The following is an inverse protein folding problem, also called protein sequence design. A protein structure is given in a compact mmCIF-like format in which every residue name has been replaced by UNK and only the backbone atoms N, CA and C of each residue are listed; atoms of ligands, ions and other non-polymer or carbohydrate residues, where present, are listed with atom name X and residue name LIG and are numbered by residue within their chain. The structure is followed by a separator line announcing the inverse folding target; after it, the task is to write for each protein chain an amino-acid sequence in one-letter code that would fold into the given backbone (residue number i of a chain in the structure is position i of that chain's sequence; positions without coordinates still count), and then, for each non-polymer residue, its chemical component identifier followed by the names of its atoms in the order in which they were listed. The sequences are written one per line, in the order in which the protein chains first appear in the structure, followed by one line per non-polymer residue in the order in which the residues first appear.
data_IF_865988671610
#
_entry.id   IF_865988671610
#
_cell.length_a   1.000
_cell.length_b   1.000
_cell.length_c   1.000
_cell.angle_alpha   90.00
_cell.angle_beta   90.00
_cell.angle_gamma   90.00
#
_symmetry.space_group_name_H-M   'P 1'
#
loop_
_entity.id
_entity.type
_entity.pdbx_description
1 polymer ?
#
# COMPACT_ATOMS: atom_id res chain seq x y z
N UNK A 1 -31.66 -60.06 -33.95
CA UNK A 1 -32.35 -59.56 -33.87
C UNK A 1 -33.50 -59.49 -32.50
N UNK A 2 -33.43 -58.62 -31.84
CA UNK A 2 -32.72 -57.28 -31.20
C UNK A 2 -33.44 -57.86 -29.09
N UNK A 3 -32.54 -58.27 -28.33
CA UNK A 3 -33.18 -57.30 -26.96
C UNK A 3 -31.90 -56.51 -26.56
N UNK A 4 -31.83 -55.29 -26.64
CA UNK A 4 -31.50 -54.13 -25.62
C UNK A 4 -32.08 -54.09 -24.04
N UNK A 5 -30.83 -53.99 -23.60
CA UNK A 5 -31.50 -53.78 -22.18
C UNK A 5 -29.67 -53.39 -21.85
N UNK A 6 -29.47 -51.64 -21.80
CA UNK A 6 -28.74 -50.90 -21.44
C UNK A 6 -29.27 -50.90 -19.71
N UNK A 7 -29.05 -51.12 -18.41
CA UNK A 7 -29.40 -50.28 -17.50
C UNK A 7 -28.22 -49.37 -17.42
N UNK A 8 -28.79 -47.83 -17.52
CA UNK A 8 -28.33 -47.07 -17.03
C UNK A 8 -28.11 -46.80 -15.76
N UNK A 9 -26.68 -47.30 -15.16
CA UNK A 9 -26.37 -47.25 -14.03
C UNK A 9 -26.85 -46.14 -13.18
N UNK A 10 -27.41 -46.48 -12.60
CA UNK A 10 -28.21 -45.38 -11.77
C UNK A 10 -26.78 -45.12 -10.52
N UNK A 11 -26.40 -44.11 -11.15
CA UNK A 11 -25.61 -43.59 -10.00
C UNK A 11 -26.40 -42.68 -9.34
N UNK A 12 -27.19 -42.76 -8.47
CA UNK A 12 -27.86 -42.47 -7.57
C UNK A 12 -27.32 -42.40 -6.59
N UNK A 13 -26.45 -41.29 -6.37
CA UNK A 13 -25.97 -41.20 -5.03
C UNK A 13 -27.00 -40.81 -3.80
N UNK A 14 -26.69 -42.18 -3.17
CA UNK A 14 -27.62 -42.36 -2.22
C UNK A 14 -27.90 -41.89 -0.99
N UNK A 15 -27.98 -40.61 -0.60
CA UNK A 15 -27.80 -39.77 0.43
C UNK A 15 -27.92 -40.81 1.65
N UNK A 16 -28.73 -41.09 1.48
CA UNK A 16 -29.19 -42.09 2.50
C UNK A 16 -28.64 -42.99 3.29
N UNK A 17 -27.44 -43.39 2.47
CA UNK A 17 -26.64 -44.53 2.65
C UNK A 17 -25.25 -43.66 3.11
N UNK A 18 -25.17 -42.96 2.56
CA UNK A 18 -23.61 -41.58 3.17
C UNK A 18 -23.92 -41.42 4.54
N UNK A 19 -25.39 -40.60 4.77
CA UNK A 19 -25.66 -40.50 6.68
C UNK A 19 -25.55 -41.22 7.26
N UNK A 20 -25.86 -42.73 6.80
CA UNK A 20 -25.57 -43.90 7.64
C UNK A 20 -24.27 -43.85 8.16
N UNK A 21 -23.11 -43.95 7.38
CA UNK A 21 -21.84 -43.74 7.50
C UNK A 21 -20.88 -42.54 8.63
N UNK A 22 -21.88 -41.56 8.21
CA UNK A 22 -21.69 -40.40 9.58
C UNK A 22 -22.02 -40.70 10.78
N UNK A 23 -22.98 -40.83 10.50
CA UNK A 23 -23.38 -40.94 12.32
C UNK A 23 -22.60 -42.58 13.08
N UNK A 24 -22.25 -43.14 12.09
CA UNK A 24 -21.50 -44.27 12.71
C UNK A 24 -20.47 -44.16 12.75
N UNK A 25 -19.27 -43.27 12.45
CA UNK A 25 -18.31 -42.40 12.38
C UNK A 25 -18.03 -40.88 13.17
N UNK A 26 -19.06 -40.94 13.78
CA UNK A 26 -19.02 -39.67 14.11
C UNK A 26 -18.22 -39.01 15.06
N UNK A 27 -17.46 -40.17 16.12
CA UNK A 27 -16.16 -40.10 16.68
C UNK A 27 -15.42 -39.54 15.70
N UNK A 28 -14.63 -39.87 15.09
CA UNK A 28 -13.47 -39.97 13.79
C UNK A 28 -13.69 -38.66 13.43
N UNK A 29 -15.00 -37.86 12.82
CA UNK A 29 -15.26 -36.63 12.31
C UNK A 29 -14.60 -35.71 13.41
N UNK A 30 -15.46 -35.96 14.67
CA UNK A 30 -15.30 -34.27 15.71
C UNK A 30 -13.93 -34.90 16.33
N UNK A 31 -13.00 -35.87 16.17
CA UNK A 31 -11.45 -35.66 16.19
C UNK A 31 -10.84 -34.97 14.90
N UNK A 32 -11.01 -34.56 14.08
CA UNK A 32 -10.49 -34.26 12.67
C UNK A 32 -10.98 -33.02 12.76
N UNK A 33 -11.96 -32.47 13.22
CA UNK A 33 -12.75 -31.37 13.33
C UNK A 33 -12.22 -30.45 14.82
N UNK A 34 -11.34 -31.22 15.45
CA UNK A 34 -11.02 -30.74 17.06
C UNK A 34 -9.55 -30.16 16.61
N UNK A 35 -9.16 -31.49 16.17
CA UNK A 35 -7.39 -31.28 15.04
C UNK A 35 -7.21 -29.65 14.44
N UNK A 36 -8.08 -29.83 13.65
CA UNK A 36 -8.30 -28.28 12.62
C UNK A 36 -8.56 -27.22 13.71
N UNK A 37 -9.58 -27.33 14.19
CA UNK A 37 -9.82 -25.79 15.53
C UNK A 37 -8.48 -25.94 16.05
N UNK A 38 -7.96 -26.65 16.80
CA UNK A 38 -6.43 -26.54 17.35
C UNK A 38 -5.34 -26.17 16.80
N UNK A 39 -5.23 -26.64 15.68
CA UNK A 39 -4.22 -25.97 14.75
C UNK A 39 -4.62 -24.41 13.98
N UNK A 40 -5.56 -24.22 13.70
CA UNK A 40 -6.35 -22.98 13.35
C UNK A 40 -6.06 -21.93 14.69
N UNK A 41 -6.50 -22.47 15.80
CA UNK A 41 -6.09 -21.88 16.90
C UNK A 41 -4.45 -21.31 17.64
N UNK A 42 -4.16 -22.05 17.10
CA UNK A 42 -2.17 -22.26 17.36
C UNK A 42 -1.85 -21.37 16.22
N UNK A 43 -2.74 -21.20 14.87
CA UNK A 43 -1.65 -20.64 14.02
C UNK A 43 -1.74 -19.07 14.51
N UNK A 44 -3.08 -18.14 14.80
CA UNK A 44 -3.86 -17.17 15.23
C UNK A 44 -2.88 -17.04 16.47
N UNK A 45 -1.94 -17.32 17.19
CA UNK A 45 -0.71 -17.06 18.57
C UNK A 45 0.26 -16.44 17.28
N UNK A 46 0.63 -17.00 16.33
CA UNK A 46 1.91 -16.74 15.62
C UNK A 46 1.75 -15.85 14.65
N UNK A 47 0.38 -16.02 14.14
CA UNK A 47 -0.02 -14.97 13.12
C UNK A 47 0.34 -13.28 13.47
N UNK A 48 1.50 -12.93 13.05
CA UNK A 48 1.68 -11.61 12.92
C UNK A 48 0.17 -10.06 12.31
N UNK A 49 -0.09 -9.27 13.56
CA UNK A 49 -0.96 -8.59 12.88
C UNK A 49 -0.74 -7.47 11.91
N UNK A 50 -0.92 -7.40 10.32
CA UNK A 50 -0.81 -5.94 9.68
C UNK A 50 -1.54 -5.34 10.28
N UNK A 51 -1.29 -3.81 10.62
CA UNK A 51 -1.69 -2.57 11.06
C UNK A 51 -1.77 -2.01 9.29
N UNK A 52 -2.49 -1.37 8.84
CA UNK A 52 -2.60 -0.30 7.93
C UNK A 52 -2.76 1.22 8.62
N UNK A 53 -2.19 2.18 8.09
CA UNK A 53 -2.78 3.31 8.21
C UNK A 53 -2.48 4.27 6.97
N UNK A 54 -3.83 5.10 6.78
CA UNK A 54 -4.08 6.19 5.74
C UNK A 54 -3.58 7.36 5.78
N UNK A 55 -2.72 8.31 4.42
CA UNK A 55 -2.90 9.55 4.30
C UNK A 55 -3.38 10.15 3.38
N UNK A 56 -4.06 11.02 3.24
CA UNK A 56 -4.57 11.60 2.27
C UNK A 56 -4.04 12.61 1.80
N UNK A 57 -3.65 12.70 0.63
CA UNK A 57 -2.86 14.49 -0.32
C UNK A 57 -4.00 14.46 -1.52
N UNK A 58 -3.66 16.18 -1.58
CA UNK A 58 -4.32 16.34 -2.71
C UNK A 58 -3.31 16.68 -4.35
N UNK A 59 -3.20 15.78 -5.49
CA UNK A 59 -2.58 15.70 -6.40
C UNK A 59 -2.80 16.84 -6.57
N UNK A 60 -2.29 18.12 -7.08
CA UNK A 60 -1.64 19.46 -7.70
C UNK A 60 -0.84 19.21 -8.60
N UNK A 61 -1.06 20.32 -9.46
CA UNK A 61 -0.48 20.61 -11.18
C UNK A 61 0.46 22.01 -10.52
N UNK A 62 1.72 22.39 -10.19
CA UNK A 62 2.49 23.77 -9.48
C UNK A 62 2.31 24.34 -10.72
N UNK A 63 1.92 24.27 -11.81
CA UNK A 63 1.96 25.23 -12.82
C UNK A 63 1.33 24.91 -13.86
N UNK A 64 0.18 25.43 -14.98
CA UNK A 64 -0.12 25.68 -16.22
C UNK A 64 -0.03 26.48 -16.94
N UNK A 65 1.25 26.48 -18.49
CA UNK A 65 0.75 27.23 -18.92
C UNK A 65 -0.26 27.04 -19.86
N UNK A 66 -1.42 28.27 -20.30
CA UNK A 66 -2.43 27.99 -21.37
C UNK A 66 -3.69 28.00 -21.08
N UNK A 67 -4.59 28.27 -21.69
CA UNK A 67 -5.89 28.72 -21.56
C UNK A 67 -6.66 26.65 -21.53
N UNK A 68 -6.37 26.10 -20.70
CA UNK A 68 -7.01 24.83 -20.63
C UNK A 68 -7.35 24.78 -19.15
N UNK A 69 -8.35 25.81 -18.70
CA UNK A 69 -8.97 25.42 -17.21
C UNK A 69 -9.90 23.86 -17.12
N UNK A 70 -9.14 22.80 -16.90
CA UNK A 70 -9.77 21.33 -16.64
C UNK A 70 -8.61 20.30 -17.18
N UNK A 71 -7.16 20.55 -16.67
CA UNK A 71 -6.65 18.95 -16.62
C UNK A 71 -6.01 18.99 -14.96
N UNK A 72 -7.24 18.01 -14.95
CA UNK A 72 -6.68 16.94 -13.79
C UNK A 72 -5.41 16.66 -13.82
N UNK A 73 -4.42 16.72 -12.82
CA UNK A 73 -3.14 15.89 -12.56
C UNK A 73 -3.41 14.27 -12.82
N UNK A 74 -2.26 13.74 -13.33
CA UNK A 74 -2.30 12.66 -13.87
C UNK A 74 -2.53 11.79 -12.79
N UNK A 75 -3.17 10.96 -12.19
CA UNK A 75 -3.02 10.34 -11.05
C UNK A 75 -2.50 8.95 -10.99
N UNK A 76 -2.24 8.51 -12.55
CA UNK A 76 -1.33 7.39 -12.57
C UNK A 76 0.15 7.82 -12.58
N UNK A 77 0.24 9.01 -12.83
CA UNK A 77 1.71 9.50 -12.95
C UNK A 77 1.92 9.69 -11.55
N UNK A 78 0.98 10.20 -10.60
CA UNK A 78 1.21 10.35 -9.29
C UNK A 78 1.36 9.42 -8.21
N UNK A 79 0.47 8.31 -8.62
CA UNK A 79 0.91 7.14 -7.73
C UNK A 79 1.99 6.62 -7.93
N UNK A 80 2.64 6.34 -9.27
CA UNK A 80 3.95 5.80 -9.85
C UNK A 80 5.32 6.89 -9.12
N UNK A 81 4.57 8.07 -9.04
CA UNK A 81 5.51 9.49 -8.22
C UNK A 81 5.44 8.74 -6.85
N UNK A 82 4.63 8.94 -6.30
CA UNK A 82 4.42 8.13 -4.65
C UNK A 82 4.87 6.98 -4.30
N UNK A 83 4.99 6.10 -4.79
CA UNK A 83 5.85 4.38 -5.24
C UNK A 83 7.51 4.68 -5.66
N UNK A 84 7.97 5.89 -5.93
CA UNK A 84 8.66 5.98 -6.20
C UNK A 84 10.07 5.61 -5.33
N UNK A 85 11.50 5.57 -5.78
CA UNK A 85 12.70 5.51 -5.25
C UNK A 85 12.99 6.61 -4.59
N UNK A 86 12.57 8.09 -5.08
CA UNK A 86 12.65 9.31 -4.19
C UNK A 86 11.92 9.55 -3.28
N UNK A 87 10.76 9.29 -3.45
CA UNK A 87 10.05 9.70 -2.20
C UNK A 87 10.14 8.30 -0.98
N UNK A 88 10.44 7.31 -1.38
CA UNK A 88 10.98 5.94 -0.55
C UNK A 88 12.29 6.64 0.07
N UNK A 89 12.91 6.77 -0.43
CA UNK A 89 14.51 8.01 0.10
C UNK A 89 13.93 8.66 1.21
N UNK A 90 13.23 10.11 1.02
CA UNK A 90 13.03 10.72 1.59
C UNK A 90 12.26 10.22 2.76
N UNK A 91 10.68 9.22 2.50
CA UNK A 91 10.07 8.51 3.44
C UNK A 91 11.49 7.88 4.79
N UNK A 92 12.14 6.93 4.10
CA UNK A 92 13.08 6.15 5.19
C UNK A 92 14.23 7.21 5.74
N UNK A 93 14.46 8.54 5.52
CA UNK A 93 15.32 9.34 6.26
C UNK A 93 13.95 10.30 7.40
N UNK A 94 13.14 10.27 6.93
CA UNK A 94 12.01 11.04 7.92
C UNK A 94 11.45 9.42 8.66
N UNK A 95 11.31 8.51 8.68
CA UNK A 95 10.75 7.51 9.48
C UNK A 95 12.70 7.24 10.63
N UNK A 96 13.77 7.44 10.15
CA UNK A 96 15.20 7.47 10.98
C UNK A 96 15.37 8.43 11.86
N UNK A 97 14.69 9.17 11.88
CA UNK A 97 14.51 10.72 12.22
C UNK A 97 13.90 10.51 13.76
N UNK A 98 14.23 10.64 14.87
CA UNK A 98 13.93 10.71 16.33
C UNK A 98 12.82 11.75 16.26
N UNK A 99 12.69 13.01 15.68
CA UNK A 99 11.93 13.88 15.96
C UNK A 99 10.30 13.40 15.57
N UNK A 100 10.71 12.98 14.35
CA UNK A 100 9.91 12.58 13.32
C UNK A 100 8.38 11.19 13.36
N UNK A 101 9.66 10.36 14.87
CA UNK A 101 9.28 9.11 15.18
C UNK A 101 8.71 9.71 16.88
N UNK A 102 8.99 10.64 17.47
CA UNK A 102 8.06 11.12 18.68
C UNK A 102 6.57 11.63 18.40
N UNK A 103 6.57 12.56 17.10
CA UNK A 103 5.73 12.56 16.89
C UNK A 103 5.46 13.54 15.10
N UNK A 104 4.94 12.73 14.75
CA UNK A 104 4.63 12.63 13.46
C UNK A 104 3.89 13.65 13.33
N UNK A 105 3.95 14.55 12.95
CA UNK A 105 3.40 16.04 12.87
C UNK A 105 3.97 17.07 12.03
N UNK A 106 3.22 17.69 10.68
CA UNK A 106 4.00 18.11 9.79
C UNK A 106 4.58 19.26 10.15
N UNK A 107 4.52 19.42 11.36
CA UNK A 107 4.68 21.21 12.14
C UNK A 107 5.63 21.40 12.79
N UNK A 108 6.60 19.73 13.01
CA UNK A 108 7.81 20.02 14.21
C UNK A 108 8.93 19.51 13.46
N UNK A 109 8.96 19.06 12.24
CA UNK A 109 9.67 18.01 11.02
C UNK A 109 10.33 19.41 9.84
N UNK A 110 11.58 19.58 10.12
CA UNK A 110 11.95 20.14 8.68
C UNK A 110 12.27 19.13 7.53
N UNK A 111 11.24 19.36 6.51
CA UNK A 111 11.44 17.75 5.80
C UNK A 111 12.45 18.51 4.59
N UNK A 112 12.49 19.52 4.62
CA UNK A 112 13.63 20.54 3.64
C UNK A 112 15.10 20.32 4.02
N UNK A 113 15.66 20.03 5.36
CA UNK A 113 16.61 19.29 5.55
C UNK A 113 16.96 18.31 5.62
N UNK A 114 15.88 17.39 5.84
CA UNK A 114 15.84 15.97 6.08
C UNK A 114 16.17 15.47 4.80
N UNK A 115 15.27 16.15 3.51
CA UNK A 115 15.09 15.15 2.57
C UNK A 115 15.89 16.13 1.55
N UNK A 116 16.99 17.07 1.61
CA UNK A 116 17.71 17.68 0.78
C UNK A 116 18.36 16.67 -0.51
N UNK A 117 18.78 17.41 -1.29
CA UNK A 117 19.41 16.54 -2.30
C UNK A 117 20.49 15.28 -2.14
N UNK A 118 21.32 16.27 -1.39
CA UNK A 118 22.40 15.46 -1.20
C UNK A 118 22.40 14.51 -0.07
N UNK A 119 21.26 14.37 0.95
CA UNK A 119 20.69 13.50 1.53
C UNK A 119 20.48 12.26 0.55
N UNK A 120 19.24 12.69 -0.37
CA UNK A 120 18.87 11.91 -1.38
C UNK A 120 19.81 10.95 -2.19
N UNK A 121 21.06 11.36 -2.68
CA UNK A 121 22.09 10.75 -3.47
C UNK A 121 22.68 10.18 -2.78
N UNK A 122 22.99 10.60 -1.33
CA UNK A 122 24.10 10.00 -0.26
C UNK A 122 22.94 8.42 0.28
N UNK A 123 21.99 8.22 0.13
CA UNK A 123 20.91 7.18 0.55
C UNK A 123 20.90 6.12 -0.66
N UNK A 124 21.67 4.91 -0.41
CA UNK A 124 21.99 3.56 -1.40
C UNK A 124 20.23 2.97 -1.15
N UNK A 125 19.74 2.51 -2.30
CA UNK A 125 18.40 1.60 -2.21
C UNK A 125 19.00 0.37 -1.46
N UNK A 126 19.43 0.34 -0.13
CA UNK A 126 19.65 -0.90 0.33
C UNK A 126 17.88 -1.90 0.69
N UNK A 127 17.98 -2.83 1.12
CA UNK A 127 16.71 -4.05 1.28
C UNK A 127 16.14 -3.45 1.84
N UNK A 128 16.42 -2.80 3.24
CA UNK A 128 15.13 -2.01 3.91
C UNK A 128 14.19 -1.19 3.05
N UNK A 129 14.92 -0.11 2.18
CA UNK A 129 14.09 1.03 1.59
C UNK A 129 13.25 0.07 0.52
N UNK A 130 13.40 -0.87 -0.14
CA UNK A 130 12.89 -1.80 -1.10
C UNK A 130 11.57 -2.21 0.11
N UNK A 131 11.71 -2.73 0.81
CA UNK A 131 10.37 -3.53 1.78
C UNK A 131 9.21 -2.12 2.63
N UNK A 132 9.82 -1.42 2.24
CA UNK A 132 9.15 -0.06 2.61
C UNK A 132 8.36 0.69 1.42
N UNK A 133 8.61 0.04 -0.13
CA UNK A 133 7.99 0.12 -1.64
C UNK A 133 7.03 -0.86 -1.60
N UNK A 134 7.35 -2.00 -1.01
CA UNK A 134 6.53 -3.35 -0.99
C UNK A 134 5.30 -3.32 0.11
N UNK A 135 6.07 -1.68 0.91
CA UNK A 135 4.20 -1.75 1.92
C UNK A 135 3.67 -0.67 1.95
N UNK A 136 4.32 0.06 0.94
CA UNK A 136 3.31 1.33 0.52
C UNK A 136 2.46 1.02 -0.15
N UNK A 137 1.21 1.59 -0.35
CA UNK A 137 -0.01 1.03 -1.93
C UNK A 137 -0.52 2.45 -1.95
N UNK A 138 -0.98 2.76 -2.82
CA UNK A 138 -1.76 4.19 -3.03
C UNK A 138 -3.47 3.62 -3.68
N UNK A 139 -4.29 4.64 -3.54
CA UNK A 139 -5.70 4.00 -3.78
C UNK A 139 -6.05 5.72 -4.37
N UNK A 140 -6.40 5.98 -5.50
CA UNK A 140 -7.26 7.12 -6.27
C UNK A 140 -8.76 7.06 -5.82
N UNK A 141 -9.06 8.40 -5.16
CA UNK A 141 -10.35 8.62 -5.30
C UNK A 141 -11.07 9.13 -6.24
N UNK A 142 -12.01 8.43 -6.78
CA UNK A 142 -12.64 7.98 -8.20
C UNK A 142 -13.52 9.60 -8.53
N UNK A 143 -13.29 10.57 -9.30
CA UNK A 143 -13.81 12.25 -9.56
C UNK A 143 -13.06 12.92 -9.21
N UNK A 144 -12.04 12.43 -8.31
CA UNK A 144 -11.59 13.22 -7.02
C UNK A 144 -9.51 13.29 -7.11
N UNK A 145 -8.85 14.90 -7.24
CA UNK A 145 -7.34 14.74 -7.32
C UNK A 145 -6.90 14.63 -5.96
N UNK A 146 -7.76 13.58 -5.37
CA UNK A 146 -7.30 12.85 -4.37
C UNK A 146 -6.58 11.54 -4.36
N UNK A 147 -5.63 11.40 -3.35
CA UNK A 147 -4.77 10.02 -3.30
C UNK A 147 -4.52 9.57 -1.82
N UNK A 148 -5.27 8.34 -1.27
CA UNK A 148 -4.57 7.86 0.15
C UNK A 148 -3.36 7.16 0.05
N UNK A 149 -2.84 7.45 0.70
CA UNK A 149 -1.61 6.99 0.65
C UNK A 149 -1.98 5.90 1.98
N UNK A 150 -1.41 4.64 1.87
CA UNK A 150 -1.75 3.48 2.60
C UNK A 150 -0.12 3.17 2.78
N UNK A 151 -0.36 2.59 4.33
CA UNK A 151 1.35 2.34 4.63
C UNK A 151 1.26 0.91 5.62
N UNK A 152 1.82 -0.41 5.38
CA UNK A 152 1.48 -1.41 6.24
C UNK A 152 2.71 -1.93 7.13
N UNK A 153 2.35 -1.99 8.47
CA UNK A 153 3.49 -2.50 9.36
C UNK A 153 2.79 -3.43 10.47
N UNK A 154 3.92 -4.10 10.80
CA UNK A 154 3.47 -4.74 12.34
C UNK A 154 3.00 -4.04 13.47
N UNK A 155 3.69 -2.93 13.14
CA UNK A 155 3.41 -1.79 14.82
C UNK A 155 2.54 -0.67 14.34
N UNK A 156 1.42 0.15 15.10
CA UNK A 156 0.91 1.14 14.93
C UNK A 156 1.31 2.25 14.75
N UNK A 157 2.05 2.54 15.88
CA UNK A 157 3.31 3.61 15.62
C UNK A 157 4.22 3.75 14.34
N UNK A 158 4.52 3.08 13.88
CA UNK A 158 5.58 2.58 12.96
C UNK A 158 4.59 2.87 11.46
N UNK A 159 3.37 2.36 11.45
CA UNK A 159 2.34 2.10 10.49
C UNK A 159 1.90 3.96 10.59
N UNK A 160 1.58 4.41 11.13
CA UNK A 160 1.19 5.64 11.31
C UNK A 160 2.28 7.04 10.57
N UNK A 161 3.44 6.67 11.40
CA UNK A 161 4.90 7.46 10.79
C UNK A 161 5.14 7.05 9.39
N UNK A 162 5.10 5.62 8.82
CA UNK A 162 5.55 5.28 6.99
C UNK A 162 4.50 6.20 6.48
N UNK A 163 2.59 6.44 6.84
CA UNK A 163 1.90 6.82 5.93
C UNK A 163 2.48 7.98 5.81
N UNK A 164 2.43 8.92 6.85
CA UNK A 164 3.03 10.07 6.97
C UNK A 164 4.49 10.59 6.92
N UNK A 165 5.21 10.07 6.45
CA UNK A 165 6.58 10.22 5.94
C UNK A 165 6.82 10.04 4.17
N UNK A 166 5.68 9.05 3.49
CA UNK A 166 5.26 9.00 2.14
C UNK A 166 5.04 10.35 1.92
N UNK A 167 3.39 10.96 2.59
CA UNK A 167 2.49 11.75 2.12
C UNK A 167 3.93 13.13 2.43
N UNK A 168 4.84 13.70 3.06
CA UNK A 168 5.40 14.36 3.44
C UNK A 168 6.50 14.51 2.27
N UNK A 169 6.77 13.31 2.12
CA UNK A 169 8.17 13.17 0.76
C UNK A 169 7.48 13.63 -0.15
N UNK A 170 6.42 12.93 -0.97
CA UNK A 170 5.63 13.07 -1.78
C UNK A 170 5.26 14.92 -2.07
N UNK A 171 4.94 15.69 -1.22
CA UNK A 171 4.63 17.07 -1.37
C UNK A 171 5.81 17.77 -1.29
N UNK A 172 7.14 17.49 -0.58
CA UNK A 172 8.28 17.89 -0.66
C UNK A 172 9.03 17.92 -2.45
N UNK A 173 8.76 16.55 -3.25
CA UNK A 173 9.35 16.41 -4.05
C UNK A 173 8.71 17.10 -4.77
N UNK A 174 7.59 17.73 -5.29
CA UNK A 174 5.87 18.29 -5.86
C UNK A 174 6.82 19.74 -5.60
N UNK A 175 7.20 20.09 -4.25
CA UNK A 175 7.49 21.52 -4.37
C UNK A 175 8.51 21.45 -4.87
N UNK A 176 9.42 20.68 -5.09
CA UNK A 176 11.12 21.10 -5.73
C UNK A 176 10.93 21.27 -7.24
N UNK A 177 9.80 19.86 -7.64
CA UNK A 177 9.63 20.05 -8.98
C UNK A 177 8.91 21.63 -9.50
N UNK A 178 8.14 21.76 -8.73
CA UNK A 178 7.63 23.66 -8.87
C UNK A 178 8.69 24.47 -8.88
N UNK A 179 9.43 24.25 -7.62
CA UNK A 179 10.53 25.49 -7.50
C UNK A 179 11.81 25.42 -9.31
N UNK A 180 11.75 23.91 -9.65
CA UNK A 180 12.69 24.18 -10.41
C UNK A 180 11.81 24.58 -11.85
N UNK A 181 10.52 24.20 -12.05
CA UNK A 181 10.41 25.14 -13.16
C UNK A 181 9.77 26.51 -12.97
N UNK A 182 9.55 27.31 -11.81
CA UNK A 182 9.62 28.59 -11.46
C UNK A 182 10.93 29.66 -12.58
N UNK A 183 11.80 28.74 -11.68
CA UNK A 183 13.18 28.88 -12.36
C UNK A 183 14.18 28.54 -13.87
N UNK A 184 13.19 27.56 -14.22
CA UNK A 184 13.88 27.36 -15.88
C UNK A 184 12.59 28.76 -16.80
N UNK A 185 11.48 28.78 -16.03
CA UNK A 185 10.67 30.24 -16.71
C UNK A 185 11.35 31.15 -16.34
N UNK A 186 11.99 31.47 -15.31
CA UNK A 186 12.46 33.01 -15.17
C UNK A 186 13.74 33.49 -15.69
N UNK A 187 14.79 32.63 -16.00
CA UNK A 187 15.86 32.56 -16.78
C UNK A 187 15.51 33.41 -18.21
N UNK A 188 14.81 33.02 -19.21
CA UNK A 188 15.15 33.50 -20.14
C UNK A 188 14.41 35.15 -20.30
N UNK A 189 13.84 35.23 -19.35
CA UNK A 189 13.45 36.67 -18.72
C UNK A 189 14.75 37.78 -17.90
N UNK A 190 14.91 37.33 -17.40
CA UNK A 190 16.49 37.41 -17.00
C UNK A 190 17.69 37.90 -17.53
N UNK A 191 17.77 37.42 -18.66
CA UNK A 191 18.88 37.30 -19.91
C UNK A 191 18.70 38.16 -21.18
N UNK A 192 17.45 39.80 -21.14
CA UNK A 192 17.04 40.13 -21.66
C UNK A 192 17.48 41.63 -21.08
#
# INVERSE_FOLDING_TARGET
MPTIDSPLRDDSISIGHYLSVLRRRKWSVILLMLVAIAGAAAYLKVATPIYASNATVQATIPFQQGVAAESSPNMSTESSLVTSSLVARCASLLMADPIFRAGPTAATVDVDTICSSDALTATPLTPPIRSLIQSVSTTIVQGDPVMVITFSDPSVPKAQAGAQAFALSYIKIKLDQANQTITTLKAPLLAQ
#
